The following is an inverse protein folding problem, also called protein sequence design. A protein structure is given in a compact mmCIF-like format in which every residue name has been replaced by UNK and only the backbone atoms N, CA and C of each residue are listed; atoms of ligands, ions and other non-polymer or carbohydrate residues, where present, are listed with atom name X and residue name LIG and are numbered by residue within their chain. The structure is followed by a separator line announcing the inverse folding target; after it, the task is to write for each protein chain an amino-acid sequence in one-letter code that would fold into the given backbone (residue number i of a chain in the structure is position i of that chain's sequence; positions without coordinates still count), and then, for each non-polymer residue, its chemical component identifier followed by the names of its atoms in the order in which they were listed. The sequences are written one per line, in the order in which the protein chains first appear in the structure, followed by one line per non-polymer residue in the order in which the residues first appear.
data_IF_271119934973
#
_entry.id   IF_271119934973
#
_cell.length_a   1.000
_cell.length_b   1.000
_cell.length_c   1.000
_cell.angle_alpha   90.00
_cell.angle_beta   90.00
_cell.angle_gamma   90.00
#
_symmetry.space_group_name_H-M   'P 1'
#
loop_
_entity.id
_entity.type
_entity.pdbx_description
1 polymer ?
#
# COMPACT_ATOMS: atom_id res chain seq x y z
N UNK A 1 3.63 -10.06 27.37
CA UNK A 1 4.13 -8.90 26.61
C UNK A 1 3.05 -8.34 25.58
N UNK A 2 1.97 -7.86 25.80
CA UNK A 2 1.33 -7.22 24.92
C UNK A 2 2.17 -6.51 23.88
N UNK A 3 2.77 -7.02 22.69
CA UNK A 3 3.11 -6.10 21.90
C UNK A 3 2.50 -4.81 21.38
N UNK A 4 2.69 -3.84 21.69
CA UNK A 4 1.67 -2.88 21.37
C UNK A 4 1.65 -2.19 19.66
N UNK A 5 0.98 -3.14 18.76
CA UNK A 5 1.08 -2.68 17.48
C UNK A 5 0.83 -1.41 17.09
N UNK A 6 1.59 -0.77 16.85
CA UNK A 6 1.86 0.45 15.96
C UNK A 6 1.39 -0.06 14.36
N UNK A 7 -0.64 0.10 14.01
CA UNK A 7 -1.05 0.06 12.97
C UNK A 7 -1.10 0.26 12.29
N UNK A 8 0.21 0.08 11.11
CA UNK A 8 0.66 0.65 9.98
C UNK A 8 -0.36 -0.33 8.94
N UNK A 9 -0.74 0.18 7.36
CA UNK A 9 -1.20 -0.77 6.47
C UNK A 9 -0.50 -0.64 5.23
N UNK A 10 -0.37 -1.51 4.37
CA UNK A 10 -0.09 -1.75 3.33
C UNK A 10 -0.85 -2.19 2.26
N UNK A 11 -1.49 -1.84 1.26
CA UNK A 11 -2.76 -2.04 0.37
C UNK A 11 -3.63 -2.67 1.36
N UNK A 12 -4.14 -1.76 1.85
CA UNK A 12 -5.11 -2.33 3.10
C UNK A 12 -5.21 -3.47 4.28
N UNK A 13 -3.93 -4.24 3.66
CA UNK A 13 -3.50 -5.34 5.05
C UNK A 13 -2.82 -4.48 6.40
N UNK A 14 -3.04 -4.77 7.70
CA UNK A 14 -2.28 -4.34 8.34
C UNK A 14 -0.65 -4.99 8.58
N UNK A 15 0.20 -4.22 8.85
CA UNK A 15 1.58 -4.06 9.06
C UNK A 15 2.12 -3.58 10.09
N UNK A 16 3.15 -4.95 10.72
CA UNK A 16 3.98 -4.39 11.82
C UNK A 16 5.49 -4.40 11.72
N UNK A 17 6.61 -3.14 12.41
CA UNK A 17 7.72 -3.43 11.90
C UNK A 17 8.23 -4.51 13.33
N UNK A 18 8.95 -5.49 12.52
CA UNK A 18 9.90 -6.31 13.57
C UNK A 18 11.07 -6.14 13.70
N UNK A 19 11.51 -5.67 15.32
CA UNK A 19 12.78 -5.06 15.06
C UNK A 19 13.82 -6.23 15.51
N UNK A 20 13.95 -7.46 15.60
CA UNK A 20 14.35 -8.41 15.37
C UNK A 20 14.23 -9.04 14.53
N UNK A 21 13.90 -8.88 13.24
CA UNK A 21 14.42 -9.16 12.06
C UNK A 21 14.84 -8.22 11.05
N UNK A 22 14.55 -6.63 11.50
CA UNK A 22 15.09 -5.42 10.52
C UNK A 22 13.99 -5.24 9.61
N UNK A 23 12.71 -5.73 9.28
CA UNK A 23 11.54 -5.88 8.65
C UNK A 23 10.34 -5.43 8.71
N UNK A 24 9.44 -5.08 7.65
CA UNK A 24 7.83 -5.28 8.15
C UNK A 24 7.23 -6.67 7.65
N UNK A 25 6.31 -6.99 8.77
CA UNK A 25 5.35 -8.52 8.27
C UNK A 25 3.92 -7.61 8.18
N UNK A 26 3.53 -9.07 7.66
CA UNK A 26 1.92 -9.01 7.48
C UNK A 26 1.55 -9.41 8.75
N UNK A 27 0.96 -8.69 9.85
CA UNK A 27 -0.09 -9.09 10.89
C UNK A 27 -0.96 -9.98 10.68
N UNK A 28 -1.34 -9.95 9.73
CA UNK A 28 -2.22 -11.75 9.50
C UNK A 28 -2.38 -12.61 9.25
N UNK A 29 -0.96 -12.62 8.58
CA UNK A 29 0.24 -14.47 8.35
C UNK A 29 1.17 -14.25 8.92
N UNK A 30 2.13 -13.54 9.63
CA UNK A 30 3.06 -13.20 9.92
C UNK A 30 4.38 -13.25 9.20
N UNK A 31 3.70 -13.40 7.90
CA UNK A 31 4.81 -13.11 6.92
C UNK A 31 5.71 -12.08 6.43
N UNK A 32 7.01 -11.71 6.16
CA UNK A 32 7.35 -10.55 5.92
C UNK A 32 6.82 -10.06 4.37
N UNK A 33 6.82 -8.56 4.45
CA UNK A 33 5.95 -7.62 3.85
C UNK A 33 7.09 -7.42 2.21
N UNK A 34 7.38 -8.10 1.79
CA UNK A 34 7.75 -8.58 0.38
C UNK A 34 7.59 -8.20 -1.20
N UNK A 35 7.80 -7.96 -1.55
CA UNK A 35 7.28 -7.64 -3.04
C UNK A 35 6.55 -9.02 -3.41
N UNK A 36 6.98 -10.61 -2.98
CA UNK A 36 6.44 -11.74 -3.78
C UNK A 36 5.47 -11.93 -2.85
N UNK A 37 5.35 -11.45 -1.32
CA UNK A 37 3.79 -12.19 -0.58
C UNK A 37 2.86 -10.69 -0.96
N UNK A 38 3.17 -9.33 -1.28
CA UNK A 38 2.13 -8.64 -1.45
C UNK A 38 1.91 -8.54 -2.90
N UNK A 39 2.37 -9.43 -4.11
CA UNK A 39 1.88 -9.59 -5.32
C UNK A 39 0.75 -10.91 -5.51
N UNK A 40 0.66 -11.21 -3.95
CA UNK A 40 -0.59 -12.44 -4.08
C UNK A 40 -1.92 -11.64 -2.96
N UNK A 41 -1.65 -10.67 -2.31
CA UNK A 41 -2.27 -9.81 -1.78
C UNK A 41 -3.93 -9.31 -2.26
N UNK A 42 -4.78 -9.52 -1.87
CA UNK A 42 -5.85 -9.42 -2.52
C UNK A 42 -6.53 -8.34 -1.52
N UNK A 43 -6.39 -7.14 -2.40
CA UNK A 43 -6.83 -5.61 -1.54
C UNK A 43 -8.36 -5.91 -0.82
N UNK A 44 -8.63 -5.60 0.65
CA UNK A 44 -10.36 -6.24 1.11
C UNK A 44 -11.00 -5.19 0.72
N UNK A 45 -10.70 -4.17 0.21
CA UNK A 45 -11.64 -3.20 -0.36
C UNK A 45 -12.44 -3.53 -1.88
N UNK A 46 -11.23 -2.90 -2.70
CA UNK A 46 -11.68 -2.95 -4.09
C UNK A 46 -11.20 -4.53 -5.27
N UNK A 47 -11.02 -5.56 -3.91
CA UNK A 47 -11.03 -7.17 -3.83
C UNK A 47 -10.18 -7.54 -5.34
N UNK A 48 -9.02 -6.76 -5.64
CA UNK A 48 -7.84 -6.70 -7.01
C UNK A 48 -6.71 -7.25 -6.71
N UNK A 49 -6.03 -7.52 -7.35
CA UNK A 49 -4.67 -8.00 -6.91
C UNK A 49 -3.38 -6.66 -6.93
N UNK A 50 -2.57 -5.97 -6.98
CA UNK A 50 -1.64 -5.10 -7.30
C UNK A 50 -1.66 -5.68 -8.99
N UNK A 51 -0.97 -5.04 -9.89
CA UNK A 51 -0.55 -4.52 -11.21
C UNK A 51 0.99 -5.34 -10.86
N UNK A 52 1.16 -5.91 -12.40
CA UNK A 52 2.33 -6.57 -12.35
C UNK A 52 3.33 -5.95 -12.40
N UNK A 53 3.36 -4.51 -11.92
CA UNK A 53 4.71 -4.14 -11.36
C UNK A 53 4.73 -3.50 -10.17
N UNK A 54 3.85 -4.18 -9.44
CA UNK A 54 3.72 -4.10 -7.93
C UNK A 54 2.64 -2.88 -7.68
N UNK A 55 2.02 -1.99 -8.26
CA UNK A 55 1.26 -1.02 -7.53
C UNK A 55 0.06 -1.26 -7.30
N UNK A 56 -0.43 -0.53 -6.55
CA UNK A 56 -2.04 -0.31 -6.41
C UNK A 56 -2.50 -0.52 -7.87
N UNK A 57 -3.77 -1.02 -7.61
CA UNK A 57 -4.30 -1.05 -9.16
C UNK A 57 -5.62 0.33 -9.09
N UNK A 58 -5.69 0.65 -7.90
CA UNK A 58 -6.68 1.87 -7.77
C UNK A 58 -6.02 3.31 -7.93
N UNK A 59 -5.03 3.56 -8.23
CA UNK A 59 -3.97 5.02 -8.19
C UNK A 59 -2.51 4.58 -9.04
N UNK A 60 -3.02 3.13 -10.13
CA UNK A 60 -1.50 2.91 -10.69
C UNK A 60 -0.71 3.64 -12.18
N UNK A 61 -0.08 3.71 -11.97
CA UNK A 61 0.69 4.47 -13.01
C UNK A 61 1.06 5.36 -13.12
N UNK A 62 1.23 5.89 -11.97
CA UNK A 62 1.56 7.71 -12.10
C UNK A 62 2.89 7.93 -11.81
N UNK A 63 3.01 9.09 -12.79
CA UNK A 63 4.18 9.54 -13.30
C UNK A 63 4.97 10.33 -12.74
N UNK A 64 6.11 9.89 -12.00
CA UNK A 64 7.25 10.26 -11.35
C UNK A 64 6.85 10.25 -9.90
N UNK A 65 6.25 8.90 -9.44
CA UNK A 65 5.72 8.08 -8.45
C UNK A 65 6.55 6.98 -8.04
N UNK A 66 7.01 7.07 -6.65
CA UNK A 66 8.04 5.76 -6.38
C UNK A 66 7.50 4.70 -5.83
N UNK A 67 5.97 5.12 -4.89
CA UNK A 67 5.19 4.33 -4.20
C UNK A 67 4.00 5.29 -4.30
N UNK A 68 2.60 4.23 -4.37
CA UNK A 68 1.59 4.92 -3.85
C UNK A 68 0.29 3.44 -3.47
N UNK A 69 -0.71 4.21 -2.27
CA UNK A 69 -1.84 3.35 -2.01
C UNK A 69 -2.81 4.07 -1.78
N UNK A 70 -4.22 3.77 -2.27
CA UNK A 70 -4.88 4.72 -1.78
C UNK A 70 -5.97 4.58 -1.20
N UNK A 71 -5.12 3.92 -0.01
CA UNK A 71 -5.28 3.73 2.16
C UNK A 71 -6.62 2.76 1.69
N UNK A 72 -7.55 2.57 0.72
CA UNK A 72 -8.30 1.68 0.88
C UNK A 72 -9.30 1.77 1.67
N UNK A 73 -9.86 2.96 2.36
CA UNK A 73 -10.48 3.45 3.96
C UNK A 73 -9.95 2.70 4.93
N UNK A 74 -8.93 2.05 5.07
CA UNK A 74 -8.21 1.50 6.36
C UNK A 74 -7.11 2.24 6.94
N UNK A 75 -6.84 2.93 6.24
CA UNK A 75 -5.40 4.06 6.45
C UNK A 75 -6.00 5.59 4.96
N UNK A 76 -4.98 6.34 5.98
CA UNK A 76 -4.76 7.58 4.87
C UNK A 76 -4.10 6.97 3.32
N UNK A 77 -4.32 7.36 2.64
CA UNK A 77 -3.97 6.89 1.12
C UNK A 77 -2.48 7.88 1.27
N UNK A 78 -1.43 7.26 0.54
CA UNK A 78 -0.24 8.02 0.37
C UNK A 78 0.19 7.97 -1.14
N UNK A 79 0.98 9.42 -1.52
CA UNK A 79 1.83 9.15 -3.15
C UNK A 79 2.94 9.38 -2.38
N UNK A 80 3.97 8.97 -2.80
CA UNK A 80 5.50 9.02 -2.49
C UNK A 80 6.23 9.38 -3.98
N UNK A 81 6.70 10.67 -4.40
CA UNK A 81 7.03 11.00 -5.52
C UNK A 81 8.79 10.88 -4.96
N UNK A 82 9.12 10.20 -6.25
CA UNK A 82 10.73 10.20 -6.41
C UNK A 82 11.85 11.78 -6.10
N UNK A 83 10.94 12.72 -6.03
CA UNK A 83 11.93 13.96 -5.45
C UNK A 83 11.71 13.68 -3.94
N UNK A 84 11.16 13.00 -3.39
CA UNK A 84 11.10 12.77 -1.70
C UNK A 84 9.79 13.79 -1.15
N UNK A 85 9.12 14.23 -2.19
CA UNK A 85 7.46 14.78 -1.69
C UNK A 85 6.38 13.32 -1.00
N UNK A 86 5.95 13.94 -0.16
CA UNK A 86 4.98 12.53 0.43
C UNK A 86 3.57 13.46 0.36
N UNK A 87 2.56 13.04 -0.35
CA UNK A 87 1.51 13.67 0.06
C UNK A 87 0.01 12.18 0.63
N UNK A 88 -0.12 12.98 1.58
CA UNK A 88 -1.07 11.90 2.30
C UNK A 88 -2.42 12.32 2.57
N UNK A 89 -3.41 11.64 2.72
CA UNK A 89 -4.86 12.15 2.69
C UNK A 89 -5.95 11.21 2.34
N UNK A 90 -6.88 11.43 2.23
CA UNK A 90 -8.49 10.59 1.52
C UNK A 90 -8.41 11.13 0.21
N UNK A 91 -8.51 10.03 -0.53
CA UNK A 91 -8.38 10.02 -1.86
C UNK A 91 -9.97 9.66 -2.77
N UNK A 92 -10.37 10.64 -3.74
CA UNK A 92 -11.47 10.60 -4.68
C UNK A 92 -10.72 10.00 -5.65
N UNK A 93 -11.25 9.12 -6.06
CA UNK A 93 -10.70 8.54 -7.91
C UNK A 93 -11.18 8.59 -9.11
N UNK A 94 -11.12 9.27 -9.45
CA UNK A 94 -11.80 9.80 -11.22
C UNK A 94 -10.95 9.60 -12.34
N UNK A 95 -11.14 8.97 -13.09
CA UNK A 95 -10.97 8.38 -14.13
C UNK A 95 -11.54 9.25 -15.59
N UNK A 96 -10.77 10.20 -16.68
CA UNK A 96 -10.99 10.81 -16.88
C UNK A 96 -10.29 10.10 -18.47
N UNK A 97 -10.92 9.12 -19.01
CA UNK A 97 -10.39 8.71 -20.34
C UNK A 97 -10.42 8.91 -21.26
N UNK A 98 -10.62 10.30 -21.41
CA UNK A 98 -11.05 11.47 -22.94
C UNK A 98 -9.78 12.16 -23.35
N UNK A 99 -8.65 11.91 -22.68
CA UNK A 99 -7.19 12.63 -23.07
C UNK A 99 -6.26 11.18 -23.56
N UNK A 100 -6.20 11.79 -24.61
CA UNK A 100 -5.00 10.65 -25.82
C UNK A 100 -3.81 11.88 -25.39
#
# INVERSE_FOLDING_TARGET
MSREITEAYNFGHAVDWCEKRKTWFLVETGDSNTIETYMNLICPKCKKLPTKDAHDPCIKNLPGVKFACCGHGVSEGYIWFENGVIVRGKFEIEYDYGKE
#
